data_IF_632724865220
#
_entry.id   IF_632724865220
#
_cell.length_a   1.000
_cell.length_b   1.000
_cell.length_c   1.000
_cell.angle_alpha   90.00
_cell.angle_beta   90.00
_cell.angle_gamma   90.00
#
_symmetry.space_group_name_H-M   'P 1'
#
loop_
_entity.id
_entity.type
_entity.pdbx_description
1 polymer ?
#
# COMPACT_ATOMS: atom_id res chain seq x y z
N UNK A 1 13.89 -5.48 22.38
CA UNK A 1 13.68 -3.99 21.69
C UNK A 1 12.82 -4.35 20.72
N UNK A 2 11.14 -3.64 21.10
CA UNK A 2 10.11 -3.92 19.87
C UNK A 2 10.62 -3.28 19.02
N UNK A 3 10.35 -3.67 17.69
CA UNK A 3 10.38 -3.17 16.30
C UNK A 3 9.67 -1.67 16.50
N UNK A 4 10.50 -0.54 15.91
CA UNK A 4 9.78 0.82 15.88
C UNK A 4 8.50 0.14 14.86
N UNK A 5 7.07 0.95 15.37
CA UNK A 5 6.21 1.07 14.40
C UNK A 5 6.07 1.93 13.35
N UNK A 6 6.41 1.33 12.07
CA UNK A 6 6.68 2.37 11.25
C UNK A 6 5.35 2.19 10.19
N UNK A 7 5.76 3.45 9.44
CA UNK A 7 4.65 3.38 8.38
C UNK A 7 4.45 2.02 7.58
N UNK A 8 5.76 1.72 6.69
CA UNK A 8 5.68 0.56 6.02
C UNK A 8 5.41 -0.97 6.91
N UNK A 9 6.08 -0.74 7.94
CA UNK A 9 5.32 -2.24 8.41
C UNK A 9 3.92 -2.28 9.15
N UNK A 10 3.15 -1.56 9.22
CA UNK A 10 1.67 -1.52 9.63
C UNK A 10 0.86 -1.62 7.94
N UNK A 11 1.41 -0.77 6.67
CA UNK A 11 1.08 -1.11 5.56
C UNK A 11 1.83 -2.59 4.85
N UNK A 12 2.52 -3.01 5.34
CA UNK A 12 2.63 -4.47 4.82
C UNK A 12 2.17 -5.04 5.74
N UNK A 13 1.64 -5.23 7.58
CA UNK A 13 0.90 -6.21 8.02
C UNK A 13 -0.51 -5.81 7.09
N UNK A 14 -1.24 -4.43 7.22
CA UNK A 14 -2.43 -4.44 6.52
C UNK A 14 -2.40 -5.21 5.21
N UNK A 15 -1.84 -5.17 4.04
CA UNK A 15 -1.80 -6.05 2.98
C UNK A 15 -1.65 -6.94 2.96
N UNK A 16 -0.84 -7.87 3.98
CA UNK A 16 -0.84 -9.28 4.39
C UNK A 16 -1.92 -9.54 5.24
N UNK A 17 -2.81 -9.15 5.92
CA UNK A 17 -3.47 -9.46 6.92
C UNK A 17 -4.78 -9.30 6.71
N UNK A 18 -5.08 -9.26 5.27
CA UNK A 18 -6.46 -8.82 5.09
C UNK A 18 -7.96 -10.03 5.59
N UNK A 19 -8.62 -9.26 6.21
CA UNK A 19 -9.89 -10.13 6.76
C UNK A 19 -10.62 -10.94 5.72
N UNK A 20 -11.51 -11.76 6.28
CA UNK A 20 -11.40 -12.68 4.40
C UNK A 20 -13.18 -11.72 3.78
N UNK A 21 -13.63 -10.72 4.73
CA UNK A 21 -14.44 -9.73 3.70
C UNK A 21 -13.88 -8.37 3.13
N UNK A 22 -12.57 -8.65 4.00
CA UNK A 22 -11.59 -7.74 2.98
C UNK A 22 -11.15 -8.22 1.39
N UNK A 23 -10.89 -9.65 1.90
CA UNK A 23 -10.39 -10.29 0.86
C UNK A 23 -10.84 -10.11 -0.59
N UNK A 24 -12.85 -10.57 -0.04
CA UNK A 24 -13.79 -10.96 -0.82
C UNK A 24 -13.78 -9.22 -1.17
N UNK A 25 -13.94 -8.27 -0.90
CA UNK A 25 -14.35 -6.99 -1.53
C UNK A 25 -13.24 -6.80 -2.11
N UNK A 26 -12.01 -6.97 -1.81
CA UNK A 26 -10.93 -6.57 -2.91
C UNK A 26 -10.71 -7.58 -4.15
N UNK A 27 -11.01 -8.72 -3.92
CA UNK A 27 -11.11 -9.46 -5.13
C UNK A 27 -12.47 -9.62 -6.15
N UNK A 28 -13.60 -8.90 -6.03
CA UNK A 28 -14.65 -8.09 -6.28
C UNK A 28 -14.27 -6.90 -6.98
N UNK A 29 -13.52 -6.15 -6.20
CA UNK A 29 -12.82 -4.86 -7.02
C UNK A 29 -11.86 -5.03 -7.90
N UNK A 30 -11.04 -5.71 -7.90
CA UNK A 30 -9.78 -6.62 -8.79
C UNK A 30 -10.90 -7.08 -10.01
N UNK A 31 -11.73 -7.72 -9.89
CA UNK A 31 -12.95 -8.64 -10.75
C UNK A 31 -13.29 -7.52 -11.88
N UNK A 32 -14.21 -6.39 -10.78
CA UNK A 32 -14.40 -4.93 -11.57
C UNK A 32 -13.70 -4.38 -12.31
N UNK A 33 -12.71 -4.28 -12.10
CA UNK A 33 -11.25 -3.73 -12.88
C UNK A 33 -11.09 -4.66 -13.46
N UNK A 34 -10.85 -5.74 -13.80
CA UNK A 34 -10.73 -6.38 -14.99
C UNK A 34 -11.50 -6.20 -15.74
N UNK A 35 -12.86 -6.22 -15.63
CA UNK A 35 -13.91 -6.72 -16.71
C UNK A 35 -14.12 -5.20 -16.99
N UNK A 36 -13.19 -3.92 -16.25
CA UNK A 36 -13.70 -2.74 -17.18
C UNK A 36 -12.54 -2.07 -18.10
N UNK A 37 -11.41 -2.99 -18.11
CA UNK A 37 -10.06 -3.08 -18.87
C UNK A 37 -10.38 -3.75 -19.89
N UNK A 38 -10.84 -5.07 -19.58
CA UNK A 38 -11.32 -6.04 -20.78
C UNK A 38 -11.97 -5.39 -21.80
N UNK A 39 -13.46 -4.84 -21.43
CA UNK A 39 -14.57 -4.41 -22.27
C UNK A 39 -13.98 -2.95 -23.10
N UNK A 40 -12.57 -2.17 -22.30
CA UNK A 40 -12.37 -1.50 -22.96
C UNK A 40 -11.41 -1.56 -23.90
N UNK A 41 -10.58 -2.96 -23.69
CA UNK A 41 -9.68 -3.31 -24.45
C UNK A 41 -10.42 -3.94 -25.81
N UNK A 42 -11.15 -4.32 -25.26
CA UNK A 42 -12.38 -5.13 -26.92
C UNK A 42 -12.87 -3.80 -27.52
N UNK A 43 -13.39 -2.46 -26.87
CA UNK A 43 -13.96 -1.68 -27.63
C UNK A 43 -13.00 -0.47 -28.69
N UNK A 44 -11.26 -0.76 -28.17
CA UNK A 44 -10.42 0.04 -28.52
C UNK A 44 -10.21 -1.23 -29.69
N UNK A 45 -9.81 -2.55 -29.87
CA UNK A 45 -9.96 -3.12 -30.43
C UNK A 45 -11.10 -3.07 -31.81
N UNK A 46 -12.41 -2.13 -31.72
CA UNK A 46 -13.10 -2.12 -32.64
C UNK A 46 -14.36 -3.08 -32.42
N UNK A 47 -14.53 -3.44 -31.22
CA UNK A 47 -15.56 -4.41 -30.77
C UNK A 47 -16.89 -3.72 -30.26
N UNK A 48 -18.23 -3.58 -30.96
CA UNK A 48 -19.23 -2.41 -30.52
C UNK A 48 -19.69 -3.73 -29.36
N UNK A 49 -19.59 -2.96 -28.08
CA UNK A 49 -20.63 -3.70 -27.27
C UNK A 49 -21.78 -3.99 -27.16
N UNK A 50 -22.41 -3.83 -28.34
CA UNK A 50 -24.03 -3.81 -28.14
C UNK A 50 -24.35 -5.33 -28.82
N UNK A 51 -25.91 -5.68 -27.61
CA UNK A 51 -26.37 -6.87 -27.71
C UNK A 51 -27.17 -7.68 -26.56
N UNK A 52 -27.75 -8.95 -26.27
CA UNK A 52 -28.01 -9.26 -25.10
C UNK A 52 -27.05 -9.15 -23.81
N UNK A 53 -27.62 -8.31 -22.91
CA UNK A 53 -26.17 -8.11 -21.50
C UNK A 53 -25.77 -9.81 -21.62
N UNK A 54 -26.68 -10.86 -21.18
CA UNK A 54 -25.78 -11.93 -20.84
C UNK A 54 -24.26 -12.29 -22.27
N UNK A 55 -24.48 -12.13 -23.07
CA UNK A 55 -23.24 -12.28 -23.91
C UNK A 55 -22.47 -11.10 -24.18
N UNK A 56 -22.82 -9.92 -23.77
CA UNK A 56 -21.81 -8.76 -23.24
C UNK A 56 -20.98 -9.16 -22.39
N UNK A 57 -21.49 -9.66 -21.28
CA UNK A 57 -21.02 -10.49 -20.24
C UNK A 57 -19.89 -11.32 -20.24
N UNK A 58 -20.55 -12.56 -20.68
CA UNK A 58 -19.71 -13.77 -21.46
C UNK A 58 -18.35 -13.03 -22.13
N UNK A 59 -18.83 -12.24 -22.89
CA UNK A 59 -17.77 -11.64 -23.95
C UNK A 59 -16.52 -11.10 -23.19
N UNK A 60 -16.59 -9.81 -22.03
CA UNK A 60 -15.92 -9.72 -21.01
C UNK A 60 -15.28 -10.71 -20.20
N UNK A 61 -16.07 -11.49 -19.90
CA UNK A 61 -15.30 -12.40 -18.95
C UNK A 61 -14.37 -13.20 -19.52
N UNK A 62 -14.40 -13.85 -21.02
CA UNK A 62 -13.69 -14.02 -22.14
C UNK A 62 -12.54 -12.89 -22.42
N UNK A 63 -12.49 -12.04 -22.43
CA UNK A 63 -11.33 -10.97 -22.45
C UNK A 63 -10.44 -11.06 -21.32
N UNK A 64 -10.88 -11.23 -20.15
CA UNK A 64 -11.08 -11.16 -18.56
C UNK A 64 -9.55 -12.09 -18.40
N UNK A 65 -10.20 -13.58 -19.20
CA UNK A 65 -9.31 -14.72 -19.00
C UNK A 65 -8.04 -14.66 -20.09
N UNK A 66 -7.96 -13.91 -21.10
CA UNK A 66 -6.85 -13.40 -21.62
C UNK A 66 -5.75 -12.65 -21.02
N UNK A 67 -6.57 -11.51 -20.43
CA UNK A 67 -5.87 -10.37 -19.28
C UNK A 67 -5.14 -11.09 -18.11
N UNK A 68 -5.72 -12.18 -17.47
CA UNK A 68 -5.36 -12.69 -16.36
C UNK A 68 -3.85 -12.96 -16.32
N UNK A 69 -3.52 -13.58 -17.54
CA UNK A 69 -2.02 -14.41 -17.16
C UNK A 69 -0.94 -13.03 -16.84
N UNK A 70 -1.31 -11.98 -17.62
CA UNK A 70 -0.86 -11.13 -17.38
C UNK A 70 -0.63 -9.51 -16.11
N UNK A 71 -2.28 -10.23 -15.72
CA UNK A 71 -2.23 -9.12 -14.61
C UNK A 71 -1.68 -10.07 -13.24
N UNK A 72 -1.78 -11.64 -13.21
CA UNK A 72 -1.45 -12.44 -12.30
C UNK A 72 0.52 -12.23 -11.88
N UNK A 73 0.94 -12.03 -12.64
CA UNK A 73 2.52 -11.67 -12.40
C UNK A 73 2.92 -10.69 -11.57
N UNK A 74 2.01 -9.83 -11.86
CA UNK A 74 2.40 -8.47 -10.80
C UNK A 74 1.41 -8.65 -9.55
N UNK A 75 0.61 -9.56 -9.46
CA UNK A 75 0.30 -9.83 -7.78
C UNK A 75 1.34 -10.73 -7.51
N UNK A 76 2.13 -11.80 -7.98
CA UNK A 76 2.49 -12.87 -7.83
C UNK A 76 3.77 -12.16 -7.50
N UNK A 77 4.36 -11.10 -7.83
CA UNK A 77 5.85 -10.89 -7.70
C UNK A 77 6.77 -10.98 -8.88
N UNK A 78 7.97 -11.15 -8.88
CA UNK A 78 9.38 -11.38 -9.81
C UNK A 78 9.26 -12.70 -10.16
N UNK A 79 8.84 -13.22 -11.53
CA UNK A 79 8.56 -14.20 -11.65
C UNK A 79 10.31 -15.22 -11.60
N UNK A 80 11.53 -14.65 -12.14
CA UNK A 80 12.90 -14.34 -11.96
C UNK A 80 13.49 -14.01 -10.90
N UNK A 81 13.88 -15.19 -9.88
CA UNK A 81 14.67 -15.28 -8.98
C UNK A 81 16.48 -15.32 -9.88
N UNK A 82 16.99 -13.68 -9.69
CA UNK A 82 17.66 -13.46 -10.26
C UNK A 82 19.40 -14.07 -8.97
N UNK A 83 19.93 -14.50 -9.56
CA UNK A 83 21.00 -15.23 -8.38
C UNK A 83 21.29 -14.56 -7.22
N UNK A 84 21.02 -14.37 -6.13
CA UNK A 84 21.94 -13.71 -5.05
C UNK A 84 20.12 -12.87 -4.51
N UNK A 85 19.35 -12.53 -5.03
CA UNK A 85 18.20 -11.73 -4.66
C UNK A 85 17.00 -12.13 -4.29
N UNK A 86 16.93 -12.06 -2.92
CA UNK A 86 15.23 -12.52 -2.69
C UNK A 86 14.18 -11.86 -3.46
N UNK A 87 13.12 -12.61 -3.88
CA UNK A 87 12.06 -11.83 -4.31
C UNK A 87 11.62 -10.81 -3.72
N UNK A 88 11.09 -9.49 -4.35
CA UNK A 88 10.35 -8.41 -3.74
C UNK A 88 8.68 -8.77 -4.12
N UNK A 89 7.90 -9.18 -2.74
CA UNK A 89 6.13 -9.17 -3.18
C UNK A 89 5.77 -8.10 -3.76
N UNK A 90 4.64 -8.04 -4.36
CA UNK A 90 3.83 -7.15 -4.65
C UNK A 90 3.45 -6.25 -3.97
N UNK A 91 2.95 -6.48 -2.82
CA UNK A 91 2.70 -5.50 -1.86
C UNK A 91 3.80 -4.45 -1.14
N UNK A 92 5.10 -4.78 -0.75
CA UNK A 92 5.96 -4.90 -0.51
C UNK A 92 6.56 -3.49 -1.86
N UNK A 93 6.59 -3.75 -3.42
CA UNK A 93 6.72 -3.10 -4.15
C UNK A 93 5.80 -2.09 -4.26
N UNK A 94 4.52 -2.07 -4.33
CA UNK A 94 3.41 -1.16 -4.77
C UNK A 94 3.69 -0.13 -3.02
N UNK A 95 3.84 -0.66 -2.16
CA UNK A 95 4.07 0.02 -1.23
C UNK A 95 5.20 1.25 -1.42
N UNK A 96 6.40 0.91 -2.10
CA UNK A 96 7.70 1.71 -2.33
C UNK A 96 7.25 2.69 -3.22
N UNK A 97 6.57 2.01 -4.20
CA UNK A 97 5.97 2.99 -5.36
C UNK A 97 5.20 3.86 -5.39
N UNK A 98 4.60 3.52 -4.46
CA UNK A 98 3.20 4.28 -4.07
C UNK A 98 3.79 5.51 -3.09
N UNK A 99 4.74 5.35 -2.20
CA UNK A 99 5.12 6.19 -1.52
C UNK A 99 5.83 7.27 -2.06
N UNK A 100 7.07 6.75 -2.98
CA UNK A 100 7.57 7.38 -4.26
C UNK A 100 6.77 8.01 -5.00
N UNK A 101 5.48 8.08 -5.32
CA UNK A 101 4.95 8.97 -6.16
C UNK A 101 3.95 9.99 -5.40
N UNK A 102 3.68 9.30 -3.88
CA UNK A 102 3.39 11.01 -3.04
C UNK A 102 4.37 12.00 -2.86
N UNK A 103 5.72 11.80 -3.16
CA UNK A 103 6.36 12.78 -3.16
C UNK A 103 7.15 12.99 -4.77
N UNK A 104 6.47 12.58 -5.33
CA UNK A 104 7.20 13.31 -6.78
C UNK A 104 6.27 14.08 -7.65
N UNK A 105 6.65 15.05 -7.20
CA UNK A 105 6.06 16.76 -7.73
C UNK A 105 6.91 17.20 -8.77
N UNK A 106 6.05 18.52 -8.96
CA UNK A 106 6.29 19.00 -10.37
C UNK A 106 8.03 19.97 -9.80
N UNK A 107 9.09 19.76 -10.45
CA UNK A 107 10.47 20.42 -9.89
C UNK A 107 10.83 19.34 -8.92
N UNK A 108 10.43 18.47 -8.13
CA UNK A 108 10.98 17.73 -7.33
C UNK A 108 11.87 15.96 -8.36
N UNK A 109 13.25 16.01 -8.22
CA UNK A 109 13.96 15.22 -8.17
C UNK A 109 13.33 13.48 -8.19
N UNK A 110 13.62 13.02 -9.03
CA UNK A 110 13.30 11.54 -8.34
C UNK A 110 14.12 10.60 -7.21
N UNK A 111 15.42 11.41 -6.61
CA UNK A 111 16.09 10.87 -6.33
C UNK A 111 15.48 11.75 -4.89
N UNK A 112 15.41 13.27 -4.73
CA UNK A 112 15.03 13.88 -3.40
C UNK A 112 13.27 12.81 -3.09
N UNK A 113 12.61 12.74 -4.06
CA UNK A 113 11.23 11.79 -3.58
C UNK A 113 11.32 10.75 -3.21
N UNK A 114 12.37 9.82 -3.60
CA UNK A 114 12.84 8.60 -2.89
C UNK A 114 13.07 8.94 -1.38
N UNK A 115 14.02 10.05 -1.38
CA UNK A 115 14.82 10.13 -0.29
C UNK A 115 13.57 10.37 1.09
N UNK A 116 12.21 11.15 0.64
CA UNK A 116 11.48 11.65 1.57
C UNK A 116 10.74 10.38 1.57
N UNK A 117 10.37 9.65 0.33
CA UNK A 117 9.68 8.26 0.23
C UNK A 117 10.01 7.76 2.10
N UNK A 118 11.05 7.42 1.57
CA UNK A 118 12.10 6.09 2.83
C UNK A 118 12.21 7.01 4.11
N UNK A 119 12.60 8.23 3.86
CA UNK A 119 11.83 8.78 5.69
C UNK A 119 10.12 8.89 5.59
N UNK A 120 9.32 8.82 5.39
CA UNK A 120 8.21 8.96 5.91
C UNK A 120 7.55 7.24 5.84
N UNK A 121 8.38 6.20 4.89
CA UNK A 121 7.74 4.96 5.58
C UNK A 121 8.78 4.38 6.49
N UNK A 122 9.96 4.58 7.26
CA UNK A 122 10.80 4.46 8.06
C UNK A 122 11.72 2.78 7.67
N UNK A 123 12.11 2.45 8.77
CA UNK A 123 12.83 1.28 8.28
C UNK A 123 11.74 0.00 8.37
N UNK A 124 12.38 -1.03 7.07
CA UNK A 124 13.51 -1.04 6.48
C UNK A 124 13.46 -0.36 4.56
N UNK A 125 12.73 0.68 4.84
CA UNK A 125 12.66 1.62 3.76
C UNK A 125 14.48 2.15 3.65
N UNK A 126 14.28 2.49 2.25
CA UNK A 126 15.99 2.97 1.64
C UNK A 126 15.47 3.72 0.31
N UNK A 127 16.66 4.95 0.18
CA UNK A 127 16.21 5.53 -1.02
C UNK A 127 16.24 4.84 -1.79
N UNK A 128 17.13 4.33 -2.10
CA UNK A 128 17.64 3.39 -3.37
C UNK A 128 16.35 2.00 -3.14
N UNK A 129 15.79 1.21 -2.41
CA UNK A 129 14.89 0.48 -2.53
C UNK A 129 13.42 1.38 -2.73
N UNK A 130 13.32 2.61 -2.69
CA UNK A 130 11.62 2.96 -3.43
C UNK A 130 12.33 3.28 -5.09
N UNK A 131 13.88 3.87 -5.27
CA UNK A 131 13.64 3.77 -6.87
C UNK A 131 13.39 2.60 -7.47
N UNK A 132 14.19 1.61 -6.78
CA UNK A 132 14.80 0.41 -7.41
C UNK A 132 13.09 -0.35 -7.86
N UNK A 133 12.33 -0.43 -6.65
CA UNK A 133 10.77 -1.01 -6.91
C UNK A 133 10.01 -0.31 -7.84
N UNK A 134 10.10 0.97 -7.54
CA UNK A 134 9.40 1.95 -7.99
C UNK A 134 9.56 1.62 -10.07
N UNK A 135 10.86 1.83 -9.93
CA UNK A 135 11.59 1.38 -11.37
C UNK A 135 11.08 0.15 -12.00
N UNK A 136 11.24 -0.93 -10.66
CA UNK A 136 10.97 -2.50 -11.38
C UNK A 136 8.86 -2.15 -11.67
N UNK A 137 8.37 -1.83 -10.24
CA UNK A 137 6.86 -1.12 -10.74
C UNK A 137 6.49 -1.10 -12.12
N UNK A 138 7.14 0.17 -12.80
CA UNK A 138 6.76 0.99 -13.93
C UNK A 138 7.46 0.35 -15.19
N UNK A 139 8.37 -0.48 -15.04
CA UNK A 139 8.75 -1.21 -16.21
C UNK A 139 7.73 -2.69 -16.12
N UNK A 140 7.33 -3.30 -15.29
CA UNK A 140 6.11 -4.28 -15.57
C UNK A 140 4.98 -4.07 -15.38
N UNK A 141 4.51 -2.57 -15.52
CA UNK A 141 3.19 -2.16 -15.72
C UNK A 141 3.54 -1.73 -17.41
N UNK A 142 4.85 -0.87 -17.65
CA UNK A 142 4.95 -0.30 -19.16
C UNK A 142 5.19 -1.66 -20.03
N UNK A 143 5.19 -3.25 -19.64
CA UNK A 143 5.23 -4.03 -20.51
C UNK A 143 3.74 -4.61 -20.77
N UNK A 144 3.03 -4.77 -19.77
CA UNK A 144 1.81 -5.62 -19.55
C UNK A 144 0.97 -4.26 -20.51
N UNK A 145 1.00 -3.18 -20.74
CA UNK A 145 0.53 -2.26 -21.22
C UNK A 145 0.58 -2.37 -22.92
N UNK A 146 2.50 -2.33 -22.97
CA UNK A 146 2.78 -2.52 -24.44
C UNK A 146 2.12 -3.94 -25.05
N UNK A 147 1.96 -4.69 -24.38
CA UNK A 147 1.69 -6.59 -24.49
C UNK A 147 0.05 -5.93 -25.26
N UNK A 148 -0.79 -4.63 -24.69
CA UNK A 148 -1.59 -4.49 -24.61
C UNK A 148 -2.20 -3.49 -26.06
N UNK A 149 -1.44 -3.53 -26.62
CA UNK A 149 -1.44 -1.69 -27.35
C UNK A 149 -1.36 -0.63 -27.50
N UNK A 150 -1.22 -0.51 -25.90
CA UNK A 150 -0.84 0.78 -25.20
C UNK A 150 -1.73 1.46 -24.84
N UNK A 151 -3.11 0.18 -24.06
CA UNK A 151 -4.51 0.77 -23.61
C UNK A 151 -4.64 1.75 -22.39
N UNK A 152 -4.68 3.15 -22.54
CA UNK A 152 -4.43 4.66 -21.50
C UNK A 152 -5.64 3.98 -20.83
N UNK A 153 -6.22 3.19 -20.93
CA UNK A 153 -6.89 3.26 -19.51
C UNK A 153 -6.52 2.02 -18.45
N UNK A 154 -5.99 0.91 -19.14
CA UNK A 154 -4.92 0.18 -18.27
C UNK A 154 -4.13 0.93 -17.82
N UNK A 155 -3.39 2.10 -18.49
CA UNK A 155 -2.43 2.95 -17.89
C UNK A 155 -2.75 3.14 -16.73
N UNK A 156 -4.03 3.78 -16.49
CA UNK A 156 -4.82 4.88 -15.85
C UNK A 156 -5.03 4.11 -14.46
N UNK A 157 -5.44 2.17 -14.50
CA UNK A 157 -6.13 1.73 -13.59
C UNK A 157 -5.03 1.12 -13.12
N UNK A 158 -3.42 1.10 -13.14
CA UNK A 158 -2.30 0.98 -12.61
C UNK A 158 -1.85 2.12 -11.82
N UNK A 159 -2.40 3.62 -12.09
CA UNK A 159 -1.47 4.95 -11.74
C UNK A 159 -2.67 5.03 -10.76
N UNK A 160 -4.14 4.94 -10.66
CA UNK A 160 -5.32 4.27 -9.75
C UNK A 160 -5.00 3.57 -8.60
N UNK A 161 -4.36 2.24 -8.78
CA UNK A 161 -4.12 1.72 -7.88
C UNK A 161 -2.91 2.16 -6.69
N UNK A 162 -1.98 2.61 -7.36
CA UNK A 162 -0.56 3.86 -6.72
C UNK A 162 -1.19 4.91 -5.65
N UNK A 163 -2.29 5.65 -6.07
CA UNK A 163 -3.17 6.34 -5.51
C UNK A 163 -3.99 6.03 -4.25
N UNK A 164 -4.20 5.02 -4.36
CA UNK A 164 -5.15 3.74 -3.43
C UNK A 164 -4.54 3.46 -2.36
N UNK A 165 -3.41 3.28 -2.33
CA UNK A 165 -2.13 2.31 -1.80
C UNK A 165 -1.82 3.96 -0.71
N UNK A 166 -1.36 5.26 -1.70
CA UNK A 166 -1.05 6.29 -1.05
C UNK A 166 -1.61 7.03 0.20
N UNK A 167 -2.88 7.24 -0.49
CA UNK A 167 -3.86 7.30 0.41
C UNK A 167 -4.32 6.52 1.74
N UNK A 168 -3.87 5.07 1.55
CA UNK A 168 -4.24 4.04 2.61
C UNK A 168 -2.41 4.10 3.64
N UNK A 169 -1.33 4.82 2.89
CA UNK A 169 -0.14 4.92 3.75
C UNK A 169 -0.30 6.63 4.41
N UNK A 170 -0.79 7.39 3.92
CA UNK A 170 -1.40 9.03 4.41
C UNK A 170 -1.92 8.25 6.09
N UNK A 171 -3.43 7.66 5.96
CA UNK A 171 -4.42 7.36 7.05
C UNK A 171 -3.46 6.52 7.98
N UNK A 172 -2.37 5.52 7.43
CA UNK A 172 -1.61 4.91 8.38
C UNK A 172 -0.55 5.86 9.05
N UNK A 173 0.06 6.70 8.30
CA UNK A 173 0.67 7.18 8.98
C UNK A 173 0.20 8.29 10.20
N UNK A 174 -1.27 8.85 9.78
CA UNK A 174 -1.57 9.68 10.29
C UNK A 174 -2.45 9.18 11.87
N UNK A 175 -3.11 8.21 11.96
CA UNK A 175 -3.06 7.29 12.69
C UNK A 175 -1.69 7.07 13.78
N UNK A 176 -0.40 6.52 13.51
CA UNK A 176 0.87 6.33 13.71
C UNK A 176 1.05 7.81 14.75
N UNK A 177 1.17 8.47 14.14
CA UNK A 177 0.82 10.17 14.88
C UNK A 177 0.02 10.30 15.94
N UNK A 178 -1.19 10.17 15.58
CA UNK A 178 -2.28 10.06 16.74
C UNK A 178 -1.51 9.62 17.99
N UNK A 179 -1.54 8.08 17.74
CA UNK A 179 -1.31 7.29 18.93
C UNK A 179 0.48 7.73 19.44
N UNK A 180 1.58 8.21 18.71
CA UNK A 180 2.20 8.71 19.50
C UNK A 180 2.37 9.78 20.28
N UNK A 181 1.23 10.79 19.69
CA UNK A 181 0.95 12.00 20.71
C UNK A 181 0.22 11.28 21.88
N UNK A 182 -0.87 10.60 21.74
CA UNK A 182 -1.37 9.64 22.76
C UNK A 182 -0.49 9.10 24.05
N UNK A 183 0.63 8.60 23.68
CA UNK A 183 1.60 7.98 24.50
C UNK A 183 2.55 8.80 25.48
N UNK A 184 2.91 9.92 24.31
CA UNK A 184 3.74 11.05 25.17
C UNK A 184 2.54 11.45 25.99
N UNK A 185 1.29 12.06 25.37
CA UNK A 185 0.32 12.28 27.00
C UNK A 185 0.59 11.63 28.08
N UNK A 186 0.33 10.59 27.96
CA UNK A 186 0.26 9.40 28.69
C UNK A 186 1.38 9.47 29.37
N UNK A 187 2.83 9.77 28.79
CA UNK A 187 3.84 9.53 29.61
C UNK A 187 4.51 10.82 30.67
N UNK A 188 3.79 12.19 29.90
CA UNK A 188 3.61 13.29 30.83
C UNK A 188 2.46 12.95 32.08
N UNK A 189 1.69 12.74 31.93
CA UNK A 189 0.52 12.21 33.16
C UNK A 189 0.91 11.54 34.14
N UNK A 190 1.65 10.47 33.35
CA UNK A 190 2.21 9.16 34.44
C UNK A 190 3.44 9.69 35.12
N UNK A 191 3.98 11.07 34.84
CA UNK A 191 4.98 11.79 35.97
C UNK A 191 4.76 12.33 36.75
N UNK A 192 3.09 12.67 36.60
CA UNK A 192 2.30 13.88 37.85
C UNK A 192 1.54 12.33 38.85
N UNK A 193 2.00 11.59 38.97
CA UNK A 193 1.38 10.63 40.37
C UNK A 193 1.88 11.94 41.61
N UNK A 194 1.30 12.42 41.97
CA UNK A 194 1.46 13.19 43.43
C UNK A 194 1.48 12.27 44.40
N UNK A 195 2.38 11.68 44.38
CA UNK A 195 3.01 11.30 45.95
C UNK A 195 2.30 12.43 46.99
N UNK A 196 0.52 12.02 47.57
CA UNK A 196 0.68 12.30 48.79
C UNK A 196 1.24 11.75 49.99
N UNK A 197 2.05 12.41 50.15
CA UNK A 197 2.92 12.08 51.10
C UNK A 197 2.36 11.13 52.54
N UNK A 198 2.29 10.17 53.13
CA UNK A 198 2.12 9.89 54.18
C UNK A 198 2.21 11.26 55.26
N UNK A 199 0.88 10.38 56.27
CA UNK A 199 0.75 11.31 57.28
C UNK A 199 1.73 10.98 57.88
N UNK A 200 2.29 12.00 59.14
CA UNK A 200 3.76 11.29 59.61
C UNK A 200 2.86 10.60 60.78
N UNK A 201 3.04 9.58 61.32
CA UNK A 201 2.59 9.04 62.60
C UNK A 201 2.20 10.07 63.89
N UNK A 202 1.05 10.29 63.95
CA UNK A 202 0.66 10.88 65.30
C UNK A 202 1.06 10.04 66.65
N UNK A 203 2.05 10.36 67.11
CA UNK A 203 2.79 9.92 68.61
C UNK A 203 1.32 9.73 69.57
N UNK A 204 1.37 8.38 69.97
CA UNK A 204 0.40 7.90 71.55
C UNK A 204 0.80 8.49 72.54
N UNK A 205 -0.04 9.04 73.24
CA UNK A 205 0.64 9.43 74.28
C UNK A 205 1.01 8.27 75.55
N UNK A 206 1.96 9.07 76.08
CA UNK A 206 3.10 7.96 77.51
C UNK A 206 2.06 8.25 78.56
N UNK A 207 1.54 7.37 78.83
CA UNK A 207 0.85 7.26 80.34
C UNK A 207 2.71 7.12 81.18
N UNK A 208 2.44 7.84 82.37
CA UNK A 208 2.51 7.79 83.64
C UNK A 208 2.55 9.36 84.38
#
# INVERSE_FOLDING_TARGET
>A
MKPADTVFKRALDKLNTRTPDEEAFWAEEEAKVLRTVAANLMQENGVVLVGHPSLVEYAIDRACDEIAPYWTPMFQGEPQRKRGRPPVDYNTRSIYAAALVMFAGNGVSNSAAAKQAAQFLGEPATKDRCEKNFNAWRRITSQIVKARGGCQKLRDAFAYSLFTIADDLKSIAAELEAERAAEALRRKSGRHVTFIGATPNASLPKSK
#
